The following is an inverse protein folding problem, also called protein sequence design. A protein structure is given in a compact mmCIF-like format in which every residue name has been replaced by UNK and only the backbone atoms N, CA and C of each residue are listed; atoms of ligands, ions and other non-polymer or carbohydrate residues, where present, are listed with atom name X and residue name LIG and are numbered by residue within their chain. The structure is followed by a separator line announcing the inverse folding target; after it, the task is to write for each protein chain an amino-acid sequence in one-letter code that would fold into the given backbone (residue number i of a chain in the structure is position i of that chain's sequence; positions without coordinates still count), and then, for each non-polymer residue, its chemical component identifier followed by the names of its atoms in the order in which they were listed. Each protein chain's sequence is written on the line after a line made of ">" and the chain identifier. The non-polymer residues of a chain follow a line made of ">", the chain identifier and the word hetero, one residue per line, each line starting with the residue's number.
data_IF_159822712009
#
_entry.id   IF_159822712009
#
_cell.length_a   1.000
_cell.length_b   1.000
_cell.length_c   1.000
_cell.angle_alpha   90.00
_cell.angle_beta   90.00
_cell.angle_gamma   90.00
#
_symmetry.space_group_name_H-M   'P 1'
#
loop_
_entity.id
_entity.type
_entity.pdbx_description
1 polymer ?
#
# COMPACT_ATOMS: atom_id res chain seq x y z
N UNK A 1 12.71 -18.18 13.68
CA UNK A 1 11.46 -18.98 13.63
C UNK A 1 11.05 -20.06 12.74
N UNK A 2 11.35 -21.30 12.75
CA UNK A 2 10.21 -22.07 11.63
C UNK A 2 9.35 -22.66 12.28
N UNK A 3 8.08 -21.21 12.09
CA UNK A 3 6.14 -21.63 11.99
C UNK A 3 6.00 -22.04 11.07
N UNK A 4 5.18 -22.61 10.62
CA UNK A 4 3.74 -22.82 9.80
C UNK A 4 3.17 -21.79 9.27
N UNK A 5 2.65 -21.58 8.17
CA UNK A 5 1.44 -20.61 8.45
C UNK A 5 0.51 -21.20 8.91
N UNK A 6 -0.68 -20.12 9.65
CA UNK A 6 -1.64 -20.38 10.19
C UNK A 6 -2.36 -21.21 9.27
N UNK A 7 -3.24 -22.47 9.49
CA UNK A 7 -4.68 -23.48 8.47
C UNK A 7 -5.53 -22.78 8.78
N UNK A 8 -6.18 -21.73 9.32
CA UNK A 8 -7.42 -21.45 9.55
C UNK A 8 -7.57 -19.94 10.76
N UNK A 9 -8.70 -19.30 10.19
CA UNK A 9 -8.97 -17.84 10.63
C UNK A 9 -8.46 -17.96 12.45
N UNK A 10 -9.28 -18.75 13.23
CA UNK A 10 -9.03 -18.90 14.34
C UNK A 10 -7.47 -18.80 15.07
N UNK A 11 -6.48 -19.88 14.47
CA UNK A 11 -5.19 -19.98 14.58
C UNK A 11 -4.58 -18.59 14.52
N UNK A 12 -4.71 -17.62 12.78
CA UNK A 12 -4.17 -16.67 12.75
C UNK A 12 -4.35 -15.76 13.61
N UNK A 13 -5.55 -15.53 14.19
CA UNK A 13 -6.56 -14.70 15.19
C UNK A 13 -5.49 -15.10 16.54
N UNK A 14 -5.47 -16.09 17.33
CA UNK A 14 -4.67 -16.56 18.34
C UNK A 14 -3.31 -16.07 18.37
N UNK A 15 -2.91 -16.33 17.12
CA UNK A 15 -0.98 -16.08 17.09
C UNK A 15 -1.15 -14.57 17.38
N UNK A 16 -2.05 -13.84 16.36
CA UNK A 16 -1.94 -12.23 16.69
C UNK A 16 -2.33 -11.73 17.97
N UNK A 17 -3.21 -12.45 18.64
CA UNK A 17 -3.63 -12.13 19.95
C UNK A 17 -2.32 -11.98 20.80
N UNK A 18 -1.47 -13.00 21.08
CA UNK A 18 -0.21 -13.86 21.61
C UNK A 18 0.42 -12.62 21.18
N UNK A 19 1.16 -12.14 19.78
CA UNK A 19 1.96 -11.33 19.44
C UNK A 19 1.52 -9.84 20.32
N UNK A 20 0.20 -9.29 19.87
CA UNK A 20 -0.17 -8.69 20.88
C UNK A 20 0.46 -8.35 22.33
N UNK A 21 -0.17 -9.33 22.92
CA UNK A 21 0.58 -9.38 24.19
C UNK A 21 1.93 -9.80 24.77
N UNK A 22 2.49 -10.60 23.96
CA UNK A 22 3.83 -10.57 23.95
C UNK A 22 4.61 -9.29 24.43
N UNK A 23 4.13 -8.24 24.24
CA UNK A 23 4.43 -6.38 24.48
C UNK A 23 5.66 -6.18 23.58
N UNK A 24 7.46 -5.66 24.33
CA UNK A 24 8.15 -5.50 23.79
C UNK A 24 8.57 -6.60 23.25
N UNK A 25 9.40 -6.83 21.89
CA UNK A 25 9.94 -7.56 21.47
C UNK A 25 11.34 -6.92 20.91
N UNK A 26 12.45 -7.49 20.64
CA UNK A 26 13.58 -7.36 19.82
C UNK A 26 13.35 -8.06 18.64
N UNK A 27 13.72 -7.08 17.58
CA UNK A 27 14.06 -7.00 15.85
C UNK A 27 15.19 -7.69 15.68
N UNK A 28 15.52 -8.83 15.43
CA UNK A 28 16.65 -9.23 15.18
C UNK A 28 17.47 -8.86 14.00
N UNK A 29 18.59 -8.40 14.07
CA UNK A 29 19.54 -7.80 12.99
C UNK A 29 19.70 -8.19 11.33
N UNK A 30 18.73 -8.95 10.77
CA UNK A 30 18.83 -9.28 9.78
C UNK A 30 18.58 -8.66 8.59
N UNK A 31 18.96 -9.11 7.20
CA UNK A 31 19.14 -7.80 6.24
C UNK A 31 17.09 -8.12 5.70
N UNK A 32 16.50 -9.26 5.87
CA UNK A 32 15.14 -8.91 5.85
C UNK A 32 14.78 -7.74 6.93
N UNK A 33 14.75 -7.63 7.87
CA UNK A 33 14.03 -6.29 8.41
C UNK A 33 14.87 -5.61 8.54
N UNK A 34 15.92 -4.86 7.46
CA UNK A 34 16.36 -3.68 7.58
C UNK A 34 14.72 -2.63 6.64
N UNK A 35 15.65 -1.61 6.92
CA UNK A 35 14.56 -0.33 6.35
C UNK A 35 13.02 -0.33 7.09
N UNK A 36 12.37 0.46 6.11
CA UNK A 36 10.72 0.58 6.27
C UNK A 36 10.24 -0.54 6.52
N UNK A 37 10.14 -1.57 5.60
CA UNK A 37 9.52 -2.75 5.57
C UNK A 37 9.91 -3.68 6.62
N UNK A 38 10.76 -3.77 7.25
CA UNK A 38 11.29 -4.57 8.55
C UNK A 38 10.43 -4.86 8.99
N UNK A 39 9.33 -4.03 10.19
CA UNK A 39 8.59 -4.07 11.27
C UNK A 39 7.59 -5.39 10.46
N UNK A 40 6.89 -5.00 9.36
CA UNK A 40 6.09 -5.65 8.67
C UNK A 40 6.60 -7.12 8.24
N UNK A 41 7.88 -7.19 7.69
CA UNK A 41 8.33 -8.71 7.48
C UNK A 41 8.60 -9.39 8.82
N UNK A 42 8.67 -8.47 9.88
CA UNK A 42 8.73 -9.13 11.30
C UNK A 42 7.84 -9.92 11.56
N UNK A 43 6.78 -8.91 11.68
CA UNK A 43 5.09 -9.48 12.07
C UNK A 43 4.58 -10.51 11.20
N UNK A 44 4.87 -10.52 10.19
CA UNK A 44 4.66 -11.52 9.02
C UNK A 44 5.01 -12.72 9.56
N UNK A 45 6.78 -13.11 10.10
CA UNK A 45 7.52 -13.77 10.91
C UNK A 45 7.24 -14.55 11.71
N UNK A 46 6.27 -13.90 12.49
CA UNK A 46 5.84 -14.12 13.54
C UNK A 46 5.01 -15.30 13.98
N UNK A 47 4.03 -14.52 13.01
CA UNK A 47 2.67 -14.85 12.33
C UNK A 47 3.27 -15.96 11.65
N UNK A 48 4.41 -16.74 11.07
CA UNK A 48 4.85 -18.07 10.46
C UNK A 48 4.21 -17.93 9.21
N UNK A 49 4.53 -16.56 8.25
CA UNK A 49 4.29 -16.41 6.74
C UNK A 49 5.10 -16.48 5.87
N UNK A 50 5.55 -17.18 5.02
CA UNK A 50 6.41 -17.17 4.19
C UNK A 50 5.89 -16.46 2.92
N UNK A 51 6.54 -15.72 2.63
CA UNK A 51 6.38 -14.41 1.53
C UNK A 51 6.72 -15.04 0.34
N UNK A 52 5.72 -15.48 -0.25
CA UNK A 52 5.24 -16.60 -1.64
C UNK A 52 5.09 -15.06 -2.74
N UNK A 53 5.60 -14.59 -3.50
CA UNK A 53 5.84 -13.21 -4.77
C UNK A 53 4.71 -13.77 -5.60
N UNK A 54 3.17 -13.08 -4.85
CA UNK A 54 2.08 -13.29 -5.60
C UNK A 54 1.43 -12.10 -5.18
N UNK A 55 0.52 -11.82 -6.05
CA UNK A 55 -0.80 -10.20 -6.15
C UNK A 55 -1.94 -11.43 -4.90
N UNK A 56 -1.81 -12.30 -4.50
CA UNK A 56 -2.48 -13.03 -3.02
C UNK A 56 -2.55 -12.36 -1.88
N UNK A 57 -3.13 -12.39 -0.91
CA UNK A 57 -2.93 -12.22 0.35
C UNK A 57 -2.49 -13.38 1.35
N UNK A 58 -1.79 -12.65 2.22
CA UNK A 58 -0.77 -12.95 2.71
C UNK A 58 -1.22 -14.56 3.66
N UNK A 59 -2.21 -14.87 4.25
CA UNK A 59 -2.65 -15.59 4.96
C UNK A 59 -4.37 -16.08 4.84
N UNK A 60 -3.90 -17.63 4.73
CA UNK A 60 -5.91 -17.87 4.73
C UNK A 60 -7.00 -17.15 3.99
N UNK A 61 -6.25 -16.47 3.05
CA UNK A 61 -6.98 -14.83 2.59
C UNK A 61 -6.93 -13.96 3.20
N UNK A 62 -6.08 -13.49 3.99
CA UNK A 62 -5.95 -12.03 4.71
C UNK A 62 -4.82 -11.30 3.97
N UNK A 63 -4.80 -10.09 4.05
CA UNK A 63 -3.71 -9.17 4.02
C UNK A 63 -3.38 -8.80 5.31
N UNK A 64 -1.93 -8.77 5.79
CA UNK A 64 -1.50 -8.25 6.96
C UNK A 64 -0.55 -6.84 6.60
N UNK A 65 -0.84 -6.04 6.68
CA UNK A 65 -0.44 -4.41 7.15
C UNK A 65 0.07 -3.95 8.49
N UNK A 66 1.04 -3.70 8.79
CA UNK A 66 1.59 -3.33 10.09
C UNK A 66 1.58 -1.12 10.00
N UNK A 67 1.64 -0.30 10.54
CA UNK A 67 1.28 0.75 10.56
C UNK A 67 1.86 0.99 12.15
N UNK A 68 2.35 2.69 12.15
CA UNK A 68 2.41 3.24 13.20
C UNK A 68 1.55 4.82 13.11
N UNK A 69 1.49 5.25 14.63
CA UNK A 69 0.97 6.52 14.58
C UNK A 69 1.16 7.95 13.87
N UNK A 70 2.60 7.20 13.62
CA UNK A 70 3.52 8.39 12.56
C UNK A 70 3.29 8.20 11.21
N UNK A 71 2.48 6.82 10.65
CA UNK A 71 2.31 6.64 9.42
C UNK A 71 0.79 6.98 9.27
N UNK A 72 1.11 7.90 7.93
CA UNK A 72 -0.06 8.66 7.51
C UNK A 72 -0.58 8.25 6.42
N UNK A 73 -0.07 7.31 5.30
CA UNK A 73 -0.92 5.88 4.53
C UNK A 73 0.35 4.79 4.56
N UNK A 74 -1.08 3.52 4.16
CA UNK A 74 -0.68 2.37 4.58
C UNK A 74 -0.47 1.92 2.76
N UNK A 75 0.09 1.36 1.96
CA UNK A 75 -0.15 0.79 0.84
C UNK A 75 -0.96 -0.56 0.71
N UNK A 76 -2.02 -0.47 -0.13
CA UNK A 76 -2.89 -1.80 -0.15
C UNK A 76 -2.24 -2.21 -1.66
N UNK A 77 -1.76 -1.58 -2.44
CA UNK A 77 -0.95 -2.85 -3.70
C UNK A 77 -0.57 -1.61 -4.68
N UNK A 78 0.35 -2.43 -5.14
CA UNK A 78 0.45 -1.56 -6.83
C UNK A 78 0.23 -2.08 -7.95
N UNK A 79 -0.01 -1.16 -8.66
CA UNK A 79 -0.23 -1.24 -10.48
C UNK A 79 -0.20 0.10 -11.26
N UNK A 80 0.85 -0.22 -12.26
CA UNK A 80 0.97 0.96 -12.98
C UNK A 80 -0.20 1.17 -13.73
N UNK A 81 0.23 2.36 -14.40
CA UNK A 81 -0.53 3.09 -15.35
C UNK A 81 -0.50 2.51 -16.89
N UNK A 82 -1.47 2.93 -17.27
CA UNK A 82 -1.34 3.06 -18.81
C UNK A 82 -1.40 4.11 -19.42
N UNK A 83 -0.71 4.10 -20.90
CA UNK A 83 0.27 2.78 -21.33
C UNK A 83 2.22 2.66 -20.68
N UNK A 84 2.58 1.93 -20.89
CA UNK A 84 3.47 1.49 -20.16
C UNK A 84 4.86 2.65 -20.35
N UNK A 85 4.54 3.57 -21.04
CA UNK A 85 5.77 4.43 -21.86
C UNK A 85 5.23 5.49 -20.42
N UNK A 86 3.78 6.02 -19.89
CA UNK A 86 3.36 7.38 -19.40
C UNK A 86 4.11 7.41 -18.28
N UNK A 87 4.73 6.68 -17.12
CA UNK A 87 5.72 7.06 -16.45
C UNK A 87 7.48 7.94 -17.12
N UNK A 88 7.39 7.19 -17.98
CA UNK A 88 8.55 8.27 -18.72
C UNK A 88 7.81 10.31 -19.18
N UNK A 89 6.77 9.67 -19.22
CA UNK A 89 5.95 11.19 -19.68
C UNK A 89 5.71 11.98 -18.88
N UNK A 90 5.45 11.35 -17.46
CA UNK A 90 5.43 12.35 -16.45
C UNK A 90 6.17 12.69 -15.55
N UNK A 91 7.26 11.94 -15.60
CA UNK A 91 8.96 12.48 -15.12
C UNK A 91 9.48 13.42 -16.14
N UNK A 92 9.31 13.78 -17.20
CA UNK A 92 10.20 14.49 -17.96
C UNK A 92 8.69 15.33 -18.12
N UNK A 93 7.34 15.55 -17.89
CA UNK A 93 6.98 16.79 -18.45
C UNK A 93 6.28 17.47 -16.87
N UNK A 94 6.13 16.70 -16.01
CA UNK A 94 5.75 16.82 -14.56
C UNK A 94 6.32 16.84 -13.86
N UNK A 95 7.57 16.52 -13.85
CA UNK A 95 8.49 15.88 -12.56
C UNK A 95 9.37 17.48 -12.48
N UNK A 96 10.18 17.20 -11.11
CA UNK A 96 10.97 18.46 -10.70
C UNK A 96 12.35 17.42 -10.54
N UNK A 97 13.23 18.71 -10.65
CA UNK A 97 14.82 18.47 -10.28
C UNK A 97 14.77 17.98 -8.62
N UNK A 98 15.39 16.70 -8.72
CA UNK A 98 15.62 17.12 -6.39
C UNK A 98 17.30 17.25 -6.68
N UNK A 99 17.30 17.01 -5.63
CA UNK A 99 18.56 17.55 -4.56
C UNK A 99 19.66 16.80 -5.28
N UNK A 100 20.15 15.84 -6.56
CA UNK A 100 20.74 15.47 -6.75
C UNK A 100 20.91 15.79 -8.67
N UNK A 101 19.94 17.04 -8.63
CA UNK A 101 19.35 17.46 -10.14
C UNK A 101 18.92 16.10 -11.35
N UNK A 102 18.27 14.70 -10.73
CA UNK A 102 17.06 14.24 -11.28
C UNK A 102 16.29 14.67 -11.33
N UNK A 103 15.13 14.29 -12.62
CA UNK A 103 13.66 14.54 -12.58
C UNK A 103 12.86 13.49 -11.65
N UNK A 104 12.30 14.25 -10.92
CA UNK A 104 11.60 12.94 -10.01
C UNK A 104 9.52 13.56 -10.47
N UNK A 105 8.86 12.61 -10.65
CA UNK A 105 7.65 12.45 -10.30
C UNK A 105 7.29 11.69 -9.06
N UNK A 106 6.95 12.25 -7.68
CA UNK A 106 6.91 11.75 -6.56
C UNK A 106 5.60 12.07 -5.55
N UNK A 107 4.48 12.04 -6.37
CA UNK A 107 3.50 12.84 -6.52
C UNK A 107 1.92 11.93 -5.52
N UNK A 108 1.46 12.44 -4.70
CA UNK A 108 0.36 11.65 -3.67
C UNK A 108 -0.66 12.58 -4.32
N UNK A 109 -1.89 12.15 -4.93
CA UNK A 109 -3.35 12.34 -5.50
C UNK A 109 -4.56 11.83 -4.60
N UNK A 110 -4.78 12.91 -4.00
CA UNK A 110 -5.93 12.37 -3.10
C UNK A 110 -7.68 13.11 -3.55
N UNK A 111 -7.88 12.29 -5.19
CA UNK A 111 -8.77 12.43 -5.70
C UNK A 111 -8.64 14.08 -6.30
N UNK A 112 -7.83 14.90 -6.02
CA UNK A 112 -7.19 16.30 -6.64
C UNK A 112 -5.99 16.89 -5.93
N UNK A 113 -5.58 17.00 -6.79
CA UNK A 113 -3.91 18.19 -6.13
C UNK A 113 -3.74 19.33 -6.76
N UNK A 114 -2.71 19.70 -6.30
CA UNK A 114 -2.66 21.48 -6.73
C UNK A 114 -2.24 21.35 -8.01
N UNK A 115 -1.88 20.07 -8.98
CA UNK A 115 -1.79 20.30 -10.41
C UNK A 115 -2.32 19.17 -11.49
N UNK A 116 -2.88 18.28 -10.74
CA UNK A 116 -3.98 17.31 -11.21
C UNK A 116 -4.98 16.71 -10.85
N UNK A 117 -5.94 15.85 -11.16
CA UNK A 117 -7.21 15.01 -10.80
C UNK A 117 -7.54 14.03 -11.13
N UNK A 118 -8.13 13.27 -10.30
CA UNK A 118 -8.60 11.79 -10.67
C UNK A 118 -9.97 12.12 -11.10
N UNK A 119 -10.15 11.45 -12.53
CA UNK A 119 -11.36 11.48 -12.72
C UNK A 119 -12.08 10.04 -13.46
N UNK A 120 -13.15 9.75 -13.16
CA UNK A 120 -13.84 8.52 -13.47
C UNK A 120 -14.13 9.12 -15.02
N UNK A 121 -14.16 8.00 -16.49
CA UNK A 121 -14.64 8.29 -17.74
C UNK A 121 -14.68 6.92 -18.30
N UNK A 122 -16.01 5.93 -18.55
CA UNK A 122 -16.24 5.10 -19.08
C UNK A 122 -15.13 3.97 -19.03
N UNK A 123 -15.42 3.17 -17.41
CA UNK A 123 -14.92 2.33 -16.35
C UNK A 123 -13.05 2.79 -16.70
N UNK A 124 -13.07 4.00 -16.58
CA UNK A 124 -11.57 3.97 -16.48
C UNK A 124 -11.14 5.11 -15.34
N UNK A 125 -10.14 5.02 -14.32
CA UNK A 125 -9.37 5.88 -13.59
C UNK A 125 -8.70 6.82 -14.24
N UNK A 126 -8.58 7.95 -14.49
CA UNK A 126 -7.49 8.68 -15.06
C UNK A 126 -7.00 9.94 -14.00
N UNK A 127 -5.56 9.94 -13.99
CA UNK A 127 -5.53 11.24 -13.79
C UNK A 127 -4.77 12.23 -14.50
N UNK A 128 -5.71 13.20 -14.43
CA UNK A 128 -5.87 14.54 -15.64
C UNK A 128 -4.91 15.82 -15.19
N UNK A 129 -4.03 15.95 -15.75
CA UNK A 129 -3.39 17.86 -15.23
C UNK A 129 -4.75 18.31 -15.09
N UNK A 130 -4.42 20.06 -14.04
CA UNK A 130 -5.85 20.52 -13.89
C UNK A 130 -5.45 21.78 -15.27
N UNK A 131 -4.14 21.83 -15.78
CA UNK A 131 -3.92 22.93 -16.76
C UNK A 131 -3.17 21.88 -17.65
N UNK A 132 -3.54 22.24 -19.29
CA UNK A 132 -2.67 21.69 -20.49
C UNK A 132 -3.20 20.22 -20.92
N UNK A 133 -2.66 19.94 -22.30
CA UNK A 133 -3.10 18.98 -22.71
C UNK A 133 -1.81 17.73 -22.91
N UNK A 134 -2.07 16.57 -23.26
CA UNK A 134 -1.15 15.16 -23.21
C UNK A 134 -1.75 14.19 -22.44
N UNK A 135 -0.68 12.86 -22.87
CA UNK A 135 -1.13 11.64 -22.21
C UNK A 135 -1.04 11.84 -20.81
N UNK A 136 -2.25 11.13 -20.20
CA UNK A 136 -2.14 11.11 -19.20
C UNK A 136 -2.17 9.52 -18.30
N UNK A 137 -1.85 8.95 -17.07
CA UNK A 137 -2.06 7.56 -16.46
C UNK A 137 -3.35 7.02 -16.64
N UNK A 138 -3.67 6.21 -16.64
CA UNK A 138 -5.32 5.36 -17.19
C UNK A 138 -4.99 4.35 -16.27
N UNK A 139 -5.97 3.91 -15.59
CA UNK A 139 -6.09 2.63 -14.99
C UNK A 139 -8.06 1.88 -16.01
N UNK A 140 -8.07 0.89 -15.95
CA UNK A 140 -9.34 0.18 -16.18
C UNK A 140 -9.86 0.10 -14.61
N UNK A 141 -11.25 0.08 -14.65
CA UNK A 141 -11.88 -0.49 -13.14
C UNK A 141 -11.67 -1.88 -13.28
N UNK A 142 -11.78 -3.13 -14.56
CA UNK A 142 -11.14 -4.45 -13.83
C UNK A 142 -10.28 -4.95 -13.39
N UNK A 143 -8.97 -3.95 -13.92
CA UNK A 143 -8.00 -4.11 -13.06
C UNK A 143 -7.86 -3.71 -12.11
N UNK A 144 -8.00 -2.69 -11.51
CA UNK A 144 -8.33 -2.27 -9.83
C UNK A 144 -9.31 -3.25 -9.18
N UNK A 145 -10.33 -3.49 -9.78
CA UNK A 145 -10.96 -4.38 -8.68
C UNK A 145 -10.65 -5.57 -8.81
N UNK A 146 -9.86 -5.93 -9.95
CA UNK A 146 -9.20 -7.62 -9.59
C UNK A 146 -7.93 -7.96 -9.16
N UNK A 147 -7.58 -6.25 -8.80
CA UNK A 147 -6.41 -6.57 -7.40
C UNK A 147 -6.88 -6.60 -6.45
N UNK A 148 -7.06 -5.63 -6.04
CA UNK A 148 -8.20 -5.15 -4.45
C UNK A 148 -8.98 -6.38 -3.89
N UNK A 149 -9.83 -7.18 -5.22
CA UNK A 149 -10.54 -8.23 -4.99
C UNK A 149 -9.89 -9.63 -4.67
N UNK A 150 -8.55 -9.68 -5.11
CA UNK A 150 -7.82 -10.72 -5.17
C UNK A 150 -6.77 -10.59 -3.86
N UNK A 151 -6.26 -9.64 -3.39
CA UNK A 151 -5.60 -9.19 -2.11
C UNK A 151 -6.36 -8.51 -1.24
N UNK A 152 -7.31 -7.84 -1.03
CA UNK A 152 -7.54 -6.87 -0.29
C UNK A 152 -9.26 -7.34 0.16
N UNK A 153 -9.76 -8.83 0.27
CA UNK A 153 -10.90 -9.33 0.27
C UNK A 153 -11.11 -8.99 2.02
N UNK A 154 -9.70 -9.18 2.70
CA UNK A 154 -9.98 -9.24 4.03
C UNK A 154 -8.48 -8.81 4.41
N UNK A 155 -8.74 -7.65 5.63
CA UNK A 155 -7.41 -7.24 5.97
C UNK A 155 -6.84 -6.87 7.31
N UNK A 156 -5.78 -7.48 7.92
CA UNK A 156 -5.54 -7.25 9.44
C UNK A 156 -4.35 -6.22 8.99
N UNK A 157 -5.20 -5.11 9.80
CA UNK A 157 -4.24 -4.19 9.90
C UNK A 157 -3.75 -3.75 11.59
N UNK A 158 -2.56 -3.76 11.71
CA UNK A 158 -1.73 -3.98 12.94
C UNK A 158 -0.82 -2.62 13.17
N UNK A 159 -1.49 -2.19 14.46
CA UNK A 159 -0.51 -0.95 15.13
C UNK A 159 0.34 -1.56 15.74
N UNK A 160 1.58 -0.55 15.93
CA UNK A 160 2.31 -0.71 16.38
C UNK A 160 3.66 0.33 17.22
N UNK A 161 4.17 0.27 17.88
CA UNK A 161 4.92 1.39 18.14
C UNK A 161 6.75 1.23 18.21
N UNK A 162 7.78 1.16 17.93
CA UNK A 162 8.77 1.22 17.71
C UNK A 162 10.24 1.93 18.72
N UNK A 163 11.17 1.25 19.08
CA UNK A 163 12.19 1.99 19.92
C UNK A 163 13.38 1.11 19.60
N UNK A 164 13.99 1.71 18.78
CA UNK A 164 15.52 1.52 18.29
C UNK A 164 15.38 0.52 17.58
N UNK A 165 15.75 -1.03 17.99
CA UNK A 165 15.47 -2.43 17.28
C UNK A 165 14.33 -3.37 18.50
N UNK A 166 13.78 -2.29 19.27
CA UNK A 166 12.59 -3.28 20.05
C UNK A 166 10.91 -2.55 18.94
N UNK A 167 10.04 -3.49 19.08
CA UNK A 167 8.65 -3.20 18.21
C UNK A 167 8.21 -3.52 19.26
N UNK A 168 6.98 -3.39 19.48
CA UNK A 168 5.59 -3.96 20.45
C UNK A 168 4.67 -3.42 19.39
N UNK A 169 3.73 -4.51 19.44
CA UNK A 169 2.42 -4.72 18.90
C UNK A 169 1.71 -4.35 19.85
N UNK A 170 0.20 -2.91 19.30
CA UNK A 170 -0.25 -2.54 20.20
C UNK A 170 -1.87 -3.12 20.06
N UNK A 171 -2.39 -3.42 18.85
CA UNK A 171 -3.59 -3.72 18.66
C UNK A 171 -3.52 -4.59 17.29
N UNK A 172 -4.76 -5.28 17.03
CA UNK A 172 -4.88 -5.60 15.83
C UNK A 172 -6.58 -5.30 14.90
N UNK A 173 -6.80 -4.29 14.04
CA UNK A 173 -8.11 -3.98 13.58
C UNK A 173 -8.11 -5.25 12.16
N UNK A 174 -9.41 -5.65 12.27
CA UNK A 174 -9.71 -6.89 11.49
C UNK A 174 -10.89 -6.45 10.45
N UNK A 175 -10.85 -6.37 9.57
CA UNK A 175 -11.40 -6.25 8.10
C UNK A 175 -11.98 -7.22 7.30
N UNK A 176 -13.44 -7.61 6.87
CA UNK A 176 -13.51 -7.91 5.93
C UNK A 176 -14.67 -7.85 5.06
N UNK A 177 -14.95 -8.44 4.05
CA UNK A 177 -16.08 -7.67 2.75
C UNK A 177 -15.81 -6.36 2.34
N UNK A 178 -14.51 -6.38 1.76
CA UNK A 178 -14.24 -5.16 0.79
C UNK A 178 -15.64 -5.23 -0.02
N UNK A 179 -15.75 -3.83 0.02
CA UNK A 179 -16.61 -3.31 -0.78
C UNK A 179 -16.63 -2.57 -2.14
N UNK A 180 -16.57 -3.55 -3.11
CA UNK A 180 -15.26 -3.13 -4.31
C UNK A 180 -15.75 -2.18 -4.99
N UNK A 181 -17.12 -2.01 -5.59
CA UNK A 181 -17.81 -0.97 -6.25
C UNK A 181 -17.75 0.14 -5.23
N UNK A 182 -17.71 0.48 -3.89
CA UNK A 182 -17.30 1.55 -3.52
C UNK A 182 -15.82 1.85 -3.32
N UNK A 183 -15.18 0.93 -3.71
CA UNK A 183 -13.72 1.42 -3.51
C UNK A 183 -13.45 1.98 -4.88
N UNK A 184 -14.22 2.54 -6.02
CA UNK A 184 -13.59 3.20 -6.86
C UNK A 184 -14.19 4.77 -6.43
N UNK A 185 -15.14 4.54 -6.15
CA UNK A 185 -15.93 5.63 -4.95
C UNK A 185 -14.94 6.42 -4.08
N UNK A 186 -14.06 5.75 -3.25
CA UNK A 186 -13.56 6.31 -2.24
C UNK A 186 -11.59 6.52 -3.13
N UNK A 187 -11.28 6.15 -4.68
CA UNK A 187 -10.11 6.31 -5.05
C UNK A 187 -10.86 7.66 -5.48
N UNK A 188 -11.70 8.18 -6.29
CA UNK A 188 -12.28 9.22 -6.82
C UNK A 188 -12.31 10.36 -6.10
N UNK A 189 -13.01 10.17 -4.39
CA UNK A 189 -13.67 11.52 -3.90
C UNK A 189 -11.86 11.67 -2.48
N UNK A 190 -10.85 10.78 -3.21
CA UNK A 190 -9.51 10.85 -2.76
C UNK A 190 -9.02 9.95 -1.19
N UNK A 191 -10.22 9.46 -0.48
CA UNK A 191 -10.07 8.49 0.58
C UNK A 191 -8.76 7.74 -0.10
N UNK A 192 -8.85 6.81 -1.02
CA UNK A 192 -7.73 5.92 -1.44
C UNK A 192 -7.01 6.88 -2.42
N UNK A 193 -5.78 6.78 -2.18
CA UNK A 193 -5.00 8.07 -3.18
C UNK A 193 -4.07 7.00 -4.19
N UNK A 194 -3.76 8.01 -4.91
CA UNK A 194 -3.15 7.41 -6.10
C UNK A 194 -1.48 7.97 -5.96
N UNK A 195 -0.47 7.44 -5.47
CA UNK A 195 0.86 7.74 -5.68
C UNK A 195 1.81 7.26 -6.22
N UNK A 196 2.51 8.27 -6.98
CA UNK A 196 3.46 8.09 -7.73
C UNK A 196 4.77 7.86 -6.93
N UNK A 197 5.85 7.03 -7.26
CA UNK A 197 7.31 7.59 -7.33
C UNK A 197 8.21 6.88 -8.25
N UNK A 198 8.50 7.69 -8.83
CA UNK A 198 9.35 7.34 -10.30
C UNK A 198 10.30 8.84 -10.15
N UNK A 199 11.86 8.39 -10.61
CA UNK A 199 12.65 9.22 -10.68
C UNK A 199 13.35 8.60 -11.86
N UNK A 200 13.85 9.51 -12.47
CA UNK A 200 15.88 9.30 -13.42
C UNK A 200 16.17 8.71 -12.62
N UNK A 201 17.28 7.54 -13.22
CA UNK A 201 17.91 6.78 -12.41
C UNK A 201 19.23 7.44 -11.97
N UNK A 202 19.54 8.66 -13.35
CA UNK A 202 20.77 9.15 -13.16
C UNK A 202 20.10 10.95 -13.68
N UNK A 203 20.96 11.86 -13.64
CA UNK A 203 20.13 13.32 -14.44
C UNK A 203 20.14 13.02 -15.79
N UNK A 204 18.55 13.45 -15.96
CA UNK A 204 18.73 13.26 -17.74
C UNK A 204 19.15 11.82 -18.30
N UNK A 205 18.87 10.89 -17.49
CA UNK A 205 18.97 9.39 -18.06
C UNK A 205 17.61 9.10 -18.57
N UNK A 206 17.84 8.14 -19.74
CA UNK A 206 16.59 7.76 -19.81
C UNK A 206 16.04 6.48 -18.90
N UNK A 207 16.58 5.99 -18.54
CA UNK A 207 16.53 4.79 -17.63
C UNK A 207 15.30 5.60 -16.24
N UNK A 208 14.74 4.54 -15.77
CA UNK A 208 13.36 5.28 -14.59
C UNK A 208 14.06 4.36 -13.32
N UNK A 209 14.50 5.19 -12.29
CA UNK A 209 14.00 4.37 -11.09
C UNK A 209 12.48 4.39 -10.35
N UNK A 210 11.91 3.42 -10.37
CA UNK A 210 10.24 3.60 -10.69
C UNK A 210 10.18 2.42 -9.52
N UNK A 211 9.40 2.70 -8.48
CA UNK A 211 8.77 2.08 -7.19
C UNK A 211 7.36 1.44 -7.64
N UNK A 212 7.14 1.73 -8.45
CA UNK A 212 5.75 1.48 -8.42
C UNK A 212 4.48 2.28 -8.15
N UNK A 213 3.73 2.94 -9.07
CA UNK A 213 2.25 3.74 -8.41
C UNK A 213 1.48 3.10 -7.76
N UNK A 214 1.26 3.72 -6.37
CA UNK A 214 0.81 2.97 -5.34
C UNK A 214 -0.42 3.54 -4.88
N UNK A 215 -1.56 2.69 -4.83
CA UNK A 215 -2.95 3.06 -4.12
C UNK A 215 -2.58 2.64 -2.52
N UNK A 216 -3.11 4.14 -1.90
CA UNK A 216 -3.04 3.98 -0.63
C UNK A 216 -3.60 4.40 0.52
N UNK A 217 -3.87 4.23 1.67
CA UNK A 217 -5.08 5.03 2.09
C UNK A 217 -4.79 5.10 3.38
N UNK A 218 -5.45 6.45 4.18
CA UNK A 218 -4.68 6.67 5.98
C UNK A 218 -5.37 5.31 6.52
N UNK A 219 -4.65 4.94 7.67
CA UNK A 219 -5.02 4.16 8.73
C UNK A 219 -6.27 4.39 9.10
N UNK A 220 -6.45 5.63 9.64
CA UNK A 220 -8.22 5.61 10.09
C UNK A 220 -9.52 5.71 9.16
N UNK A 221 -8.71 5.55 7.78
CA UNK A 221 -9.94 5.99 7.20
C UNK A 221 -10.53 3.95 6.23
N UNK A 222 -9.58 3.06 6.50
CA UNK A 222 -9.47 1.76 6.34
C UNK A 222 -10.67 1.40 6.24
N UNK A 223 -11.34 1.64 7.28
CA UNK A 223 -12.97 1.28 8.08
C UNK A 223 -14.11 1.83 6.69
N UNK A 224 -13.88 2.65 6.02
CA UNK A 224 -14.73 2.97 4.75
C UNK A 224 -14.58 2.14 3.32
N UNK A 225 -13.50 0.94 3.62
CA UNK A 225 -12.86 0.42 2.44
C UNK A 225 -14.22 -1.21 2.30
N UNK A 226 -14.28 -0.92 4.21
CA UNK A 226 -15.34 -2.97 4.23
C UNK A 226 -16.00 -2.54 4.90
N UNK A 227 -17.21 -3.67 4.90
CA UNK A 227 -18.31 -3.71 5.79
C UNK A 227 -18.26 -4.19 6.80
N UNK A 228 -16.97 -4.61 7.43
CA UNK A 228 -17.60 -5.55 8.58
C UNK A 228 -15.89 -5.05 9.41
N UNK A 229 -15.55 -4.72 10.69
CA UNK A 229 -14.99 -4.23 11.14
C UNK A 229 -14.69 -4.89 13.05
N UNK A 230 -13.60 -5.72 13.15
CA UNK A 230 -13.66 -6.42 14.49
C UNK A 230 -11.97 -5.91 14.91
N UNK A 231 -11.75 -5.77 16.33
CA UNK A 231 -10.70 -5.15 16.89
C UNK A 231 -10.47 -6.29 18.09
N UNK A 232 -9.05 -6.33 18.07
CA UNK A 232 -8.07 -7.33 18.88
C UNK A 232 -7.07 -6.25 19.83
N UNK A 233 -7.19 -6.08 20.98
CA UNK A 233 -6.02 -5.55 22.02
C UNK A 233 -5.43 -6.33 22.59
#
# INVERSE_FOLDING_TARGET
>A
MNRTPPNSKRELFDRLRHVIRDGWQTIPSVKRYHGHGGPGNFLEDLLGLKVGNQDIADSVGWEIKYYTKKTSLITLFHKEASPPTIMRHMVSRWGWKDDHGRKSFRHTIKGRSPKFKVVEDSGQIIVRPLKGNGPVPIWTHNDLLNIAGGKLRRLLLVEGTRDGNKIRFLRADCFENLHLENFIYEVMRGTVCIDFDVREMKPGSKGLRNHGTKFRVSPNDVCRLYTKKERFT
#
